data_IF_297648181464
#
_entry.id   IF_297648181464
#
_cell.length_a   1.000
_cell.length_b   1.000
_cell.length_c   1.000
_cell.angle_alpha   90.00
_cell.angle_beta   90.00
_cell.angle_gamma   90.00
#
_symmetry.space_group_name_H-M   'P 1'
#
loop_
_entity.id
_entity.type
_entity.pdbx_description
1 polymer ?
#
# COMPACT_ATOMS: atom_id res chain seq x y z
N UNK A 1 -32.19 42.28 24.80
CA UNK A 1 -30.71 42.48 24.40
C UNK A 1 -29.74 41.17 25.48
N UNK A 2 -29.73 40.41 24.51
CA UNK A 2 -28.72 39.26 24.95
C UNK A 2 -27.59 39.31 23.79
N UNK A 3 -26.52 39.41 24.01
CA UNK A 3 -25.71 39.41 23.20
C UNK A 3 -25.10 38.28 23.89
N UNK A 4 -25.48 37.00 23.11
CA UNK A 4 -24.13 35.94 23.11
C UNK A 4 -23.12 36.30 22.28
N UNK A 5 -21.56 36.08 22.81
CA UNK A 5 -20.82 35.92 21.91
C UNK A 5 -20.45 34.62 21.36
N UNK A 6 -20.57 34.81 19.60
CA UNK A 6 -19.89 33.50 19.13
C UNK A 6 -18.78 32.91 19.19
N UNK A 7 -18.56 31.73 19.32
CA UNK A 7 -17.31 31.23 19.38
C UNK A 7 -15.82 31.13 18.04
N UNK A 8 -14.65 31.79 18.71
CA UNK A 8 -13.94 32.19 17.47
C UNK A 8 -13.46 30.93 16.78
N UNK A 9 -13.97 31.18 15.53
CA UNK A 9 -13.42 29.82 14.43
C UNK A 9 -12.32 30.10 14.14
N UNK A 10 -11.19 29.23 15.17
CA UNK A 10 -10.19 28.57 14.92
C UNK A 10 -10.12 28.10 13.15
N UNK A 11 -9.19 28.81 12.56
CA UNK A 11 -8.93 28.41 11.34
C UNK A 11 -7.60 27.45 11.44
N UNK A 12 -8.31 25.76 11.71
CA UNK A 12 -7.02 24.49 10.95
C UNK A 12 -6.66 24.45 9.79
N UNK A 13 -5.52 24.71 9.65
CA UNK A 13 -4.47 24.57 8.35
C UNK A 13 -5.53 23.43 7.49
N UNK A 14 -5.86 23.94 6.06
CA UNK A 14 -6.27 23.10 5.31
C UNK A 14 -5.37 22.12 4.63
N UNK A 15 -5.76 20.71 5.43
CA UNK A 15 -4.96 19.62 5.14
C UNK A 15 -5.49 19.25 3.77
N UNK A 16 -4.42 19.62 2.70
CA UNK A 16 -4.62 19.26 1.41
C UNK A 16 -5.19 17.75 1.19
N UNK A 17 -6.61 17.87 1.44
CA UNK A 17 -7.00 16.11 0.84
C UNK A 17 -7.15 16.32 -0.47
N UNK A 18 -6.30 15.45 -0.99
CA UNK A 18 -6.07 14.43 -2.22
C UNK A 18 -6.21 12.78 -1.71
N UNK A 19 -7.35 12.67 -0.91
CA UNK A 19 -7.68 11.85 -0.75
C UNK A 19 -8.81 10.92 -1.18
N UNK A 20 -8.87 10.05 -2.38
CA UNK A 20 -9.86 9.13 -3.05
C UNK A 20 -9.18 7.82 -2.40
N UNK A 21 -8.96 7.57 -1.75
CA UNK A 21 -8.48 6.04 -0.91
C UNK A 21 -8.59 6.16 0.61
N UNK A 22 -9.88 5.82 1.18
CA UNK A 22 -10.18 5.60 2.52
C UNK A 22 -9.41 4.46 3.15
N UNK A 23 -8.40 4.50 3.47
CA UNK A 23 -7.83 3.74 4.39
C UNK A 23 -6.37 4.35 5.08
N UNK A 24 -6.21 5.21 5.65
CA UNK A 24 -4.62 5.65 6.56
C UNK A 24 -4.73 5.22 7.81
N UNK A 25 -5.04 4.07 8.03
CA UNK A 25 -3.85 2.95 9.01
C UNK A 25 -2.25 3.62 8.81
N UNK A 26 -2.00 4.29 10.12
CA UNK A 26 -0.56 5.47 10.26
C UNK A 26 0.37 3.95 10.28
N UNK A 27 1.28 3.45 8.89
CA UNK A 27 2.34 2.64 8.23
C UNK A 27 3.33 3.69 8.12
N UNK A 28 4.37 4.16 9.13
CA UNK A 28 5.47 4.76 9.31
C UNK A 28 6.19 3.82 7.97
N UNK A 29 6.75 4.34 7.21
CA UNK A 29 7.64 3.90 5.92
C UNK A 29 8.71 3.74 6.48
N UNK A 30 8.96 3.19 7.57
CA UNK A 30 10.44 2.83 8.34
C UNK A 30 10.61 1.72 8.02
N UNK A 31 12.19 1.49 7.40
CA UNK A 31 12.61 0.37 7.09
C UNK A 31 12.61 -1.05 7.72
N UNK A 32 12.39 -0.65 9.11
CA UNK A 32 11.93 -1.64 10.30
C UNK A 32 10.49 -2.54 10.32
N UNK A 33 9.74 -1.47 9.74
CA UNK A 33 8.54 -2.16 9.45
C UNK A 33 7.81 -2.64 8.37
N UNK A 34 9.04 -3.03 7.91
CA UNK A 34 8.22 -3.55 5.81
C UNK A 34 8.24 -4.98 6.34
N UNK A 35 7.87 -6.11 5.90
CA UNK A 35 7.43 -7.03 6.22
C UNK A 35 8.61 -7.73 5.26
N UNK A 36 9.59 -9.04 5.69
CA UNK A 36 10.51 -9.70 5.06
C UNK A 36 10.35 -10.26 3.73
N UNK A 37 8.65 -10.46 4.10
CA UNK A 37 8.65 -10.37 2.44
C UNK A 37 8.48 -10.27 1.47
N UNK A 38 8.66 -8.75 1.37
CA UNK A 38 8.20 -7.72 0.88
C UNK A 38 8.43 -7.79 -0.76
N UNK A 39 9.88 -8.18 -0.83
CA UNK A 39 10.47 -8.10 -2.00
C UNK A 39 10.10 -9.55 -2.75
N UNK A 40 9.85 -10.87 -2.24
CA UNK A 40 9.27 -11.61 -3.02
C UNK A 40 7.66 -11.59 -2.75
N UNK A 41 6.75 -10.78 -2.57
CA UNK A 41 5.29 -10.53 -2.75
C UNK A 41 5.47 -9.56 -3.99
N UNK A 42 6.09 -8.49 -3.83
CA UNK A 42 6.76 -7.47 -5.32
C UNK A 42 6.85 -7.57 -6.63
N UNK A 43 7.59 -8.49 -6.50
CA UNK A 43 7.92 -9.69 -7.52
C UNK A 43 7.07 -10.82 -8.21
N UNK A 44 6.05 -11.22 -7.33
CA UNK A 44 4.69 -12.05 -7.70
C UNK A 44 3.65 -11.46 -7.91
N UNK A 45 3.58 -9.70 -7.43
CA UNK A 45 2.01 -9.42 -7.93
C UNK A 45 2.57 -8.78 -9.57
N UNK A 46 3.93 -8.23 -9.57
CA UNK A 46 4.16 -7.85 -10.71
C UNK A 46 4.24 -8.79 -12.03
N UNK A 47 4.86 -9.88 -11.40
CA UNK A 47 4.83 -11.50 -12.64
C UNK A 47 3.64 -11.80 -12.89
N UNK A 48 2.83 -11.75 -11.72
CA UNK A 48 1.16 -12.06 -11.88
C UNK A 48 0.36 -11.26 -12.76
N UNK A 49 0.92 -10.06 -12.44
CA UNK A 49 0.08 -8.74 -12.56
C UNK A 49 -1.78 -8.66 -11.75
N UNK A 50 -1.50 -9.25 -10.69
CA UNK A 50 -2.84 -9.55 -9.93
C UNK A 50 -2.18 -9.24 -8.19
N UNK A 51 -3.14 -8.27 -7.75
CA UNK A 51 -2.57 -7.35 -6.50
C UNK A 51 -3.62 -8.21 -5.40
N UNK A 52 -4.01 -9.98 -5.59
CA UNK A 52 -4.35 -10.14 -4.41
C UNK A 52 -4.44 -11.12 -3.64
N UNK A 53 -4.57 -11.13 -2.28
CA UNK A 53 -3.90 -11.61 -1.23
C UNK A 53 -3.94 -12.59 -0.71
N UNK A 54 -5.17 -13.78 -1.91
CA UNK A 54 -5.64 -15.43 -1.82
C UNK A 54 -4.26 -15.66 -2.69
N UNK A 55 -3.59 -14.99 -3.86
CA UNK A 55 -2.35 -14.63 -4.56
C UNK A 55 -1.47 -15.07 -3.71
N UNK A 56 -0.74 -14.23 -2.35
CA UNK A 56 -0.01 -14.29 -1.37
C UNK A 56 -0.14 -15.37 -0.73
N UNK A 57 -0.90 -15.32 -0.23
CA UNK A 57 -0.90 -16.38 0.73
C UNK A 57 -0.68 -18.19 0.25
N UNK A 58 -1.19 -17.97 -0.95
CA UNK A 58 -1.06 -19.54 -2.03
C UNK A 58 0.93 -19.72 -2.19
N UNK A 59 1.31 -18.68 -2.67
CA UNK A 59 2.76 -18.75 -3.30
C UNK A 59 3.88 -18.40 -1.87
N UNK A 60 3.33 -17.32 -1.42
CA UNK A 60 4.51 -17.68 -0.04
C UNK A 60 4.35 -18.32 1.25
N UNK A 61 2.70 -19.33 1.05
CA UNK A 61 2.51 -19.74 2.62
C UNK A 61 2.22 -18.92 3.82
N UNK A 62 1.87 -17.81 3.66
CA UNK A 62 1.08 -17.08 4.86
C UNK A 62 0.17 -16.90 4.82
N UNK A 63 -0.88 -16.66 6.35
CA UNK A 63 -1.46 -16.15 7.15
C UNK A 63 -2.56 -15.14 6.08
N UNK A 64 -3.52 -14.84 6.23
CA UNK A 64 -4.65 -13.68 5.71
C UNK A 64 -4.22 -12.53 6.41
N UNK A 65 -3.53 -12.37 7.57
CA UNK A 65 -3.79 -10.64 8.14
C UNK A 65 -2.17 -10.24 7.60
N UNK A 66 -1.26 -10.84 7.07
CA UNK A 66 -0.05 -11.27 6.61
C UNK A 66 -0.01 -10.76 5.35
N UNK A 67 -0.60 -11.42 4.73
CA UNK A 67 -0.80 -10.84 3.20
C UNK A 67 -1.30 -10.32 3.12
N UNK A 68 -2.77 -9.63 3.56
CA UNK A 68 -3.19 -8.23 3.82
C UNK A 68 -2.36 -6.91 4.00
N UNK A 69 -1.40 -7.45 4.84
CA UNK A 69 -0.12 -6.25 5.38
C UNK A 69 0.32 -5.79 3.89
N UNK A 70 1.01 -7.31 3.49
CA UNK A 70 2.16 -7.08 2.39
C UNK A 70 1.63 -6.19 0.90
N UNK A 71 -0.06 -6.62 1.19
CA UNK A 71 -0.47 -5.93 -0.27
C UNK A 71 -0.94 -4.37 0.10
N UNK A 72 -0.81 -3.91 1.51
CA UNK A 72 -1.29 -2.84 1.94
C UNK A 72 0.45 -1.97 1.73
N UNK A 73 1.43 -2.95 2.09
CA UNK A 73 2.82 -2.02 1.72
C UNK A 73 2.83 -1.98 0.33
N UNK A 74 2.19 -2.59 -0.65
CA UNK A 74 2.63 -2.62 -1.80
C UNK A 74 1.75 -1.62 -2.62
N UNK A 75 0.60 -1.36 -2.09
CA UNK A 75 -0.25 0.17 -2.30
C UNK A 75 0.49 1.05 -2.05
N UNK A 76 1.02 1.64 -0.89
CA UNK A 76 2.00 2.61 -0.42
C UNK A 76 3.18 2.48 -1.08
N UNK A 77 3.67 1.57 -1.52
CA UNK A 77 4.83 1.43 -2.79
C UNK A 77 4.17 1.93 -4.30
N UNK A 78 3.19 1.86 -4.09
CA UNK A 78 2.85 2.39 -5.69
C UNK A 78 2.68 1.30 -6.72
N UNK A 79 2.92 -0.10 -6.05
CA UNK A 79 3.06 -0.98 -6.78
C UNK A 79 1.55 -1.90 -7.27
N UNK A 80 0.56 -1.66 -6.50
CA UNK A 80 -0.98 -2.00 -6.69
C UNK A 80 -1.77 -0.51 -6.37
N UNK A 81 -3.05 -0.50 -7.70
CA UNK A 81 -4.03 0.41 -6.99
C UNK A 81 -4.91 0.36 -5.90
N UNK A 82 -5.71 1.34 -5.23
CA UNK A 82 -6.18 1.47 -4.23
C UNK A 82 -7.43 0.06 -4.44
N UNK A 83 -8.08 -0.49 -3.36
CA UNK A 83 -8.79 -0.97 -3.17
C UNK A 83 -10.35 -0.67 -4.01
N UNK A 84 -10.52 -1.97 -4.94
CA UNK A 84 -11.53 -1.66 -5.93
C UNK A 84 -12.79 -2.55 -5.06
N UNK A 85 -12.94 -3.29 -3.68
CA UNK A 85 -14.44 -3.88 -3.10
C UNK A 85 -13.24 -5.16 -2.99
N UNK A 86 -14.26 -6.11 -3.49
CA UNK A 86 -14.27 -7.49 -3.31
C UNK A 86 -13.47 -8.03 -4.45
N UNK A 87 -12.96 -7.18 -5.51
CA UNK A 87 -11.60 -7.47 -6.32
C UNK A 87 -10.17 -7.40 -6.39
N UNK A 88 -9.75 -8.31 -6.75
CA UNK A 88 -8.14 -8.06 -7.07
C UNK A 88 -7.70 -6.57 -6.94
N UNK A 89 -6.72 -6.10 -6.27
CA UNK A 89 -5.82 -4.89 -6.67
C UNK A 89 -5.28 -5.11 -8.06
N UNK A 90 -5.57 -3.70 -8.70
CA UNK A 90 -4.73 -3.75 -10.20
C UNK A 90 -3.44 -3.46 -10.18
N UNK A 91 -2.79 -3.77 -10.58
CA UNK A 91 -0.81 -3.60 -10.51
C UNK A 91 -0.70 -2.53 -11.53
N UNK A 92 -0.13 -1.40 -11.08
CA UNK A 92 0.25 -0.40 -11.68
C UNK A 92 1.66 -0.21 -12.35
N UNK A 93 2.11 -1.15 -11.97
CA UNK A 93 3.74 -1.65 -12.49
C UNK A 93 3.89 -2.81 -13.36
N UNK A 94 4.45 -2.60 -14.58
CA UNK A 94 4.52 -3.73 -15.51
C UNK A 94 5.66 -4.31 -14.91
N UNK A 95 5.87 -5.82 -15.38
CA UNK A 95 7.12 -6.90 -15.37
C UNK A 95 8.70 -5.89 -15.85
N UNK A 96 8.83 -5.03 -16.88
CA UNK A 96 9.48 -4.79 -17.74
C UNK A 96 10.31 -3.58 -16.33
N UNK A 97 9.99 -3.33 -14.88
CA UNK A 97 10.28 -3.04 -13.86
C UNK A 97 11.49 -4.36 -13.14
N UNK A 98 11.33 -5.42 -13.42
CA UNK A 98 11.87 -6.56 -13.11
C UNK A 98 12.57 -7.18 -14.04
N UNK A 99 12.91 -6.28 -15.20
CA UNK A 99 13.55 -7.08 -15.79
C UNK A 99 15.03 -5.90 -15.90
N UNK A 100 15.17 -4.86 -15.51
CA UNK A 100 16.44 -3.85 -14.82
C UNK A 100 17.29 -4.83 -13.88
N UNK A 101 18.20 -4.81 -14.48
CA UNK A 101 19.45 -5.66 -14.23
C UNK A 101 19.71 -4.93 -12.58
N UNK A 102 19.79 -3.98 -12.30
CA UNK A 102 20.09 -3.09 -11.00
C UNK A 102 19.45 -3.85 -9.69
N UNK A 103 18.64 -5.15 -9.77
CA UNK A 103 17.94 -5.69 -9.09
C UNK A 103 18.17 -7.42 -8.73
N UNK A 104 19.24 -7.48 -9.66
CA UNK A 104 19.80 -9.09 -9.36
C UNK A 104 20.92 -9.71 -9.06
N UNK A 105 21.75 -8.78 -8.40
CA UNK A 105 23.14 -8.49 -8.36
C UNK A 105 23.48 -8.39 -6.78
N UNK A 106 22.79 -8.58 -5.70
CA UNK A 106 23.32 -8.54 -4.40
C UNK A 106 23.11 -9.71 -3.83
N UNK A 107 23.16 -11.19 -4.40
CA UNK A 107 22.94 -12.87 -3.43
C UNK A 107 24.65 -12.98 -3.95
N UNK A 108 25.12 -12.26 -3.84
CA UNK A 108 26.63 -13.50 -3.40
C UNK A 108 27.54 -12.94 -1.92
#
# INVERSE_FOLDING_TARGET
>A
ISHEPKPEEEFLPEVRENVNGSGGGMFNDSEDDRDDLFDEAYRLVITHQQGSVSLLQRRLKIGYARAGRLIDQLELAGVVGPNTGSKARDVLIGPEILGNPAFEDDDE
#
